data_IF_189711540916
#
_entry.id   IF_189711540916
#
_cell.length_a   1.000
_cell.length_b   1.000
_cell.length_c   1.000
_cell.angle_alpha   90.00
_cell.angle_beta   90.00
_cell.angle_gamma   90.00
#
_symmetry.space_group_name_H-M   'P 1'
#
loop_
_entity.id
_entity.type
_entity.pdbx_description
1 polymer ?
#
# COMPACT_ATOMS: atom_id res chain seq x y z
N UNK A 1 -7.91 4.13 0.32
CA UNK A 1 -6.36 3.98 -0.07
C UNK A 1 -5.77 5.31 0.01
N UNK A 2 -4.38 4.89 0.57
CA UNK A 2 -3.86 6.76 0.40
C UNK A 2 -3.92 7.06 -1.31
N UNK A 3 -3.77 8.75 -0.72
CA UNK A 3 -3.84 9.39 -2.37
C UNK A 3 -2.29 9.03 -2.90
N UNK A 4 -2.14 9.05 -4.03
CA UNK A 4 -1.20 8.93 -4.84
C UNK A 4 0.12 10.29 -4.67
N UNK A 5 -0.23 11.29 -4.08
CA UNK A 5 0.36 12.38 -3.15
C UNK A 5 1.16 12.22 -1.99
N UNK A 6 0.52 11.34 -1.06
CA UNK A 6 0.93 10.72 -0.06
C UNK A 6 2.12 9.50 0.02
N UNK A 7 1.58 8.59 -1.10
CA UNK A 7 2.32 7.95 -1.53
C UNK A 7 3.35 8.12 -1.80
N UNK A 8 3.86 9.28 -3.30
CA UNK A 8 4.88 10.14 -3.29
C UNK A 8 5.77 10.56 -2.08
N UNK A 9 4.95 10.90 -0.83
CA UNK A 9 5.80 12.21 -0.25
C UNK A 9 6.16 10.60 0.65
N UNK A 10 5.52 10.00 0.67
CA UNK A 10 6.32 8.63 1.75
C UNK A 10 7.48 7.66 1.30
N UNK A 11 7.09 7.15 -0.60
CA UNK A 11 8.29 7.36 -1.27
C UNK A 11 9.64 8.17 -0.80
N UNK A 12 9.16 9.37 -0.81
CA UNK A 12 10.31 10.51 -1.10
C UNK A 12 11.34 10.85 0.62
N UNK A 13 10.64 10.71 1.63
CA UNK A 13 11.04 10.53 2.79
C UNK A 13 12.28 8.83 2.76
N UNK A 14 12.04 8.22 2.18
CA UNK A 14 12.90 6.85 2.08
C UNK A 14 11.77 5.61 2.31
N UNK A 15 10.84 5.63 2.41
CA UNK A 15 10.23 4.49 3.30
C UNK A 15 10.71 3.35 2.26
N UNK A 16 11.27 2.17 2.47
CA UNK A 16 11.66 0.95 1.88
C UNK A 16 10.68 0.18 1.71
N UNK A 17 10.09 -0.56 0.47
CA UNK A 17 8.70 -1.49 0.23
C UNK A 17 9.49 -2.45 0.27
N UNK A 18 9.54 -3.65 0.55
CA UNK A 18 9.44 -5.03 -0.12
C UNK A 18 7.94 -5.91 0.09
N UNK A 19 7.80 -5.79 -1.55
CA UNK A 19 6.88 -6.49 -1.89
C UNK A 19 6.08 -7.85 -1.52
N UNK A 20 4.79 -7.88 -1.37
CA UNK A 20 3.85 -9.19 -0.82
C UNK A 20 2.20 -9.43 -1.44
N UNK A 21 1.98 -9.77 -1.59
CA UNK A 21 1.30 -10.70 -2.18
C UNK A 21 -0.23 -9.64 -1.22
N UNK A 22 -0.93 -9.46 -2.42
CA UNK A 22 -1.81 -8.30 -1.82
C UNK A 22 -1.42 -6.62 -1.97
N UNK A 23 -0.32 -6.52 -2.06
CA UNK A 23 -0.17 -4.87 -2.30
C UNK A 23 -0.54 -4.35 -3.38
N UNK A 24 -0.47 -2.75 -3.48
CA UNK A 24 -1.21 -2.35 -4.41
C UNK A 24 -0.08 -1.44 -4.63
N UNK A 25 -0.21 -1.18 -5.96
CA UNK A 25 0.84 0.02 -6.56
C UNK A 25 0.55 0.60 -8.06
N UNK A 26 0.88 1.63 -8.35
CA UNK A 26 0.41 2.30 -9.77
C UNK A 26 2.55 2.43 -10.12
N UNK A 27 2.13 2.50 -12.02
CA UNK A 27 3.32 2.50 -12.42
C UNK A 27 3.95 3.79 -12.87
N UNK A 28 4.76 4.42 -12.28
CA UNK A 28 5.50 5.72 -12.33
C UNK A 28 5.46 6.04 -13.59
N UNK A 29 4.50 5.66 -14.86
CA UNK A 29 4.48 6.05 -16.36
C UNK A 29 3.31 6.53 -16.65
N UNK A 30 3.68 7.20 -17.66
CA UNK A 30 3.00 8.56 -18.12
C UNK A 30 1.60 7.42 -18.83
N UNK A 31 2.04 6.12 -19.74
CA UNK A 31 1.31 5.57 -20.59
C UNK A 31 -0.09 5.05 -19.26
N UNK A 32 0.43 4.67 -18.31
CA UNK A 32 -0.44 4.08 -17.03
C UNK A 32 -0.84 4.96 -16.05
N UNK A 33 -0.68 5.96 -15.98
CA UNK A 33 -0.95 6.80 -15.14
C UNK A 33 -2.46 6.48 -14.35
N UNK A 34 -2.63 6.41 -13.33
CA UNK A 34 -4.04 6.19 -12.79
C UNK A 34 -4.20 4.74 -12.58
N UNK A 35 -4.03 3.75 -13.35
CA UNK A 35 -3.86 2.28 -13.22
C UNK A 35 -3.31 1.92 -11.90
N UNK A 36 -4.06 1.05 -11.18
CA UNK A 36 -3.99 0.20 -9.53
C UNK A 36 -3.69 -1.14 -9.98
N UNK A 37 -2.29 -1.61 -9.87
CA UNK A 37 -1.96 -3.34 -9.82
C UNK A 37 -2.15 -3.33 -8.23
N UNK A 38 -1.91 -5.12 -8.65
CA UNK A 38 -2.58 -5.46 -7.27
C UNK A 38 -1.25 -6.91 -7.69
N UNK A 39 0.25 -7.19 -6.88
CA UNK A 39 1.02 -7.99 -6.24
C UNK A 39 0.12 -9.43 -6.35
N UNK A 40 -0.02 -10.41 -7.00
CA UNK A 40 -0.59 -11.33 -6.85
C UNK A 40 0.10 -12.91 -6.98
N UNK A 41 -0.03 -13.81 -5.89
CA UNK A 41 0.66 -15.30 -6.27
C UNK A 41 -0.11 -15.87 -7.56
N UNK A 42 1.20 -16.46 -8.48
CA UNK A 42 0.62 -17.22 -9.38
C UNK A 42 -0.27 -18.51 -8.79
N UNK A 43 -1.48 -18.69 -9.16
CA UNK A 43 -2.35 -19.87 -8.86
C UNK A 43 -2.58 -20.99 -9.18
N UNK A 44 -2.40 -21.97 -9.34
CA UNK A 44 -2.22 -23.38 -10.05
C UNK A 44 -3.27 -24.35 -9.83
N UNK A 45 -4.35 -23.88 -10.86
CA UNK A 45 -5.42 -25.10 -10.48
C UNK A 45 -5.53 -26.14 -11.43
N UNK A 46 -6.09 -27.25 -10.89
CA UNK A 46 -5.76 -29.00 -12.30
C UNK A 46 -7.48 -28.60 -11.90
N UNK A 47 -7.98 -28.93 -13.14
CA UNK A 47 -8.96 -29.22 -14.05
C UNK A 47 -9.49 -30.15 -14.08
N UNK A 48 -9.91 -31.41 -14.04
CA UNK A 48 -10.33 -32.73 -14.64
C UNK A 48 -11.32 -32.80 -14.92
N UNK A 49 -11.11 -33.70 -16.25
CA UNK A 49 -12.26 -33.82 -17.70
C UNK A 49 -12.23 -34.98 -17.59
N UNK A 50 -12.97 -35.53 -18.28
CA UNK A 50 -13.53 -37.19 -18.94
C UNK A 50 -11.86 -37.66 -19.74
N UNK A 51 -11.38 -36.13 -20.73
CA UNK A 51 -10.27 -36.44 -21.69
C UNK A 51 -9.00 -36.49 -20.46
N UNK A 52 -8.75 -35.98 -19.27
CA UNK A 52 -7.59 -36.02 -19.27
C UNK A 52 -7.74 -34.35 -17.98
N UNK A 53 -6.85 -34.43 -17.40
CA UNK A 53 -6.22 -33.12 -16.36
C UNK A 53 -5.20 -31.96 -17.17
N UNK A 54 -6.29 -30.56 -17.19
CA UNK A 54 -5.74 -29.40 -17.69
C UNK A 54 -5.43 -28.75 -16.19
N UNK A 55 -4.04 -28.21 -16.36
CA UNK A 55 -3.67 -26.95 -15.39
C UNK A 55 -4.02 -25.91 -16.16
N UNK A 56 -4.97 -24.90 -14.99
CA UNK A 56 -5.23 -23.45 -15.01
C UNK A 56 -4.16 -22.62 -14.12
N UNK A 57 -3.65 -21.73 -15.05
CA UNK A 57 -2.57 -20.70 -14.68
C UNK A 57 -3.61 -18.99 -14.24
N UNK A 58 -4.01 -19.39 -12.96
CA UNK A 58 -4.87 -17.69 -12.53
C UNK A 58 -3.39 -17.06 -12.02
N UNK A 59 -3.67 -15.73 -13.12
CA UNK A 59 -2.59 -14.60 -12.83
C UNK A 59 -1.44 -14.21 -13.85
N UNK A 60 -1.87 -15.12 -14.85
CA UNK A 60 -1.53 -14.49 -16.12
C UNK A 60 -1.95 -13.40 -16.71
N UNK A 61 -1.14 -12.30 -16.77
CA UNK A 61 -1.81 -11.05 -17.79
C UNK A 61 -1.91 -11.15 -19.38
N UNK A 62 -3.30 -10.96 -19.69
CA UNK A 62 -2.98 -10.92 -21.41
C UNK A 62 -2.62 -9.80 -22.15
N UNK A 63 -1.90 -9.02 -21.13
CA UNK A 63 -0.90 -7.86 -21.99
C UNK A 63 0.35 -8.37 -21.00
N UNK A 64 1.40 -8.62 -21.73
CA UNK A 64 2.95 -9.24 -21.55
C UNK A 64 3.77 -7.24 -20.82
N UNK A 65 3.20 -6.89 -20.16
CA UNK A 65 3.90 -5.93 -19.03
C UNK A 65 5.37 -7.50 -18.56
N UNK A 66 6.14 -7.72 -19.32
CA UNK A 66 7.13 -8.39 -19.46
C UNK A 66 8.10 -8.62 -17.21
N UNK A 67 8.23 -7.21 -17.43
CA UNK A 67 8.88 -6.72 -15.85
C UNK A 67 8.90 -5.12 -15.86
N UNK A 68 8.85 -5.15 -14.37
CA UNK A 68 8.31 -3.95 -13.99
C UNK A 68 9.74 -3.53 -13.28
N UNK A 69 10.92 -2.64 -12.86
CA UNK A 69 11.46 -2.37 -11.73
C UNK A 69 10.96 -1.97 -10.44
N UNK A 70 11.34 -2.47 -9.57
CA UNK A 70 10.08 -1.87 -8.01
C UNK A 70 10.79 -0.60 -8.01
N UNK A 71 12.09 0.02 -8.54
CA UNK A 71 12.03 1.42 -8.34
C UNK A 71 11.18 2.42 -9.17
N UNK A 72 10.31 1.93 -10.42
CA UNK A 72 9.19 2.02 -10.86
C UNK A 72 7.43 2.26 -10.45
N UNK A 73 8.09 1.19 -9.33
CA UNK A 73 6.74 1.35 -8.56
C UNK A 73 6.35 2.06 -7.59
N UNK A 74 4.95 2.87 -7.59
CA UNK A 74 4.43 3.65 -6.68
C UNK A 74 3.27 2.96 -5.70
N UNK A 75 4.55 2.41 -4.39
CA UNK A 75 3.15 1.59 -3.64
C UNK A 75 1.98 2.61 -3.10
N UNK A 76 0.86 1.48 -2.63
CA UNK A 76 -0.40 2.27 -2.25
C UNK A 76 -0.44 1.28 -1.43
N UNK A 77 -0.07 1.40 0.20
CA UNK A 77 -0.54 0.67 1.89
C UNK A 77 -1.56 0.28 1.99
N UNK A 78 -2.33 -0.28 1.83
CA UNK A 78 -3.06 -0.66 2.62
C UNK A 78 -3.70 0.08 4.66
N UNK A 79 -4.74 -0.08 5.00
CA UNK A 79 -4.28 0.28 6.42
C UNK A 79 -4.14 -0.88 7.40
N UNK A 80 -4.07 -2.02 7.10
CA UNK A 80 -3.54 -2.36 7.72
C UNK A 80 -1.70 -2.69 7.98
N UNK A 81 -1.23 -2.21 6.84
CA UNK A 81 0.19 -2.28 6.46
C UNK A 81 0.75 -1.18 7.45
N UNK A 82 0.07 0.04 6.96
CA UNK A 82 0.33 1.52 7.50
C UNK A 82 0.19 1.43 9.00
N UNK A 83 -0.60 0.75 9.59
CA UNK A 83 -0.64 0.48 11.00
C UNK A 83 0.37 0.02 11.50
N UNK A 84 0.76 -1.68 10.64
CA UNK A 84 1.79 -2.21 10.77
C UNK A 84 3.31 -1.44 11.20
N UNK A 85 3.34 -0.29 9.79
CA UNK A 85 4.68 0.65 10.04
C UNK A 85 4.78 1.46 11.25
N UNK A 86 3.71 2.62 11.73
CA UNK A 86 3.47 2.87 12.86
C UNK A 86 4.07 2.18 14.20
N UNK A 87 3.84 1.21 14.33
CA UNK A 87 4.63 0.23 15.15
C UNK A 87 4.14 0.97 16.67
N UNK A 88 4.52 0.79 18.02
CA UNK A 88 4.49 1.80 18.76
C UNK A 88 3.97 2.70 19.09
N UNK A 89 4.24 3.63 17.91
CA UNK A 89 3.86 5.02 17.52
C UNK A 89 2.41 5.30 17.43
N UNK A 90 1.66 4.29 17.33
CA UNK A 90 0.31 4.40 17.22
C UNK A 90 -0.29 4.14 18.23
N UNK A 91 -1.60 4.77 18.45
CA UNK A 91 -2.15 5.42 19.81
C UNK A 91 -3.40 4.59 19.47
N UNK A 92 -4.77 4.90 18.42
CA UNK A 92 -6.02 5.11 18.31
C UNK A 92 -6.04 5.68 17.11
N UNK A 93 -7.21 4.92 16.72
CA UNK A 93 -8.08 5.24 15.04
C UNK A 93 -9.45 5.78 15.94
N UNK A 94 -9.97 6.73 15.82
CA UNK A 94 -11.29 7.15 16.23
C UNK A 94 -11.92 7.86 14.67
N UNK A 95 -13.06 7.28 14.98
CA UNK A 95 -14.16 7.66 13.47
C UNK A 95 -15.09 9.03 13.85
N UNK A 96 -15.05 9.95 13.13
CA UNK A 96 -15.69 11.19 13.58
C UNK A 96 -16.87 10.92 12.63
N UNK A 97 -17.96 11.90 13.17
CA UNK A 97 -18.84 12.33 11.49
C UNK A 97 -18.59 12.12 9.94
N UNK A 98 -17.65 13.08 9.75
CA UNK A 98 -16.90 13.02 8.58
C UNK A 98 -15.92 12.81 7.94
N UNK A 99 -14.84 11.37 8.95
CA UNK A 99 -14.01 10.74 8.53
C UNK A 99 -13.46 9.78 9.48
N UNK A 100 -11.74 10.04 9.68
CA UNK A 100 -11.14 9.41 10.68
C UNK A 100 -9.96 10.15 11.23
N UNK A 101 -9.45 9.88 12.62
CA UNK A 101 -8.80 10.68 13.06
C UNK A 101 -7.89 9.56 13.72
N UNK A 102 -6.51 9.29 13.20
CA UNK A 102 -5.39 8.41 13.75
C UNK A 102 -4.29 9.45 14.56
N UNK A 103 -4.07 8.81 15.93
CA UNK A 103 -3.64 8.98 17.27
C UNK A 103 -2.08 8.77 16.67
N UNK A 104 -0.78 8.95 16.90
CA UNK A 104 0.39 8.33 17.21
C UNK A 104 0.80 9.58 18.06
N UNK A 105 2.38 9.15 18.66
CA UNK A 105 2.99 9.73 19.66
C UNK A 105 4.20 9.63 19.44
N UNK A 106 4.89 10.66 19.33
CA UNK A 106 6.07 11.14 18.68
C UNK A 106 7.03 11.91 20.00
N UNK A 107 7.72 11.71 20.17
CA UNK A 107 8.52 12.98 21.70
C UNK A 107 7.84 12.92 22.75
N UNK A 108 7.34 11.22 23.05
CA UNK A 108 6.03 11.58 24.15
C UNK A 108 4.90 12.51 23.99
N UNK A 109 4.72 13.15 22.93
CA UNK A 109 3.38 13.89 22.45
C UNK A 109 2.51 13.13 21.90
N UNK A 110 1.33 13.40 22.04
CA UNK A 110 0.46 12.71 20.75
C UNK A 110 0.00 13.89 19.96
N UNK A 111 -0.03 13.31 18.81
CA UNK A 111 -0.45 14.07 17.50
C UNK A 111 -1.57 13.06 16.70
N UNK A 112 -2.70 14.29 16.30
CA UNK A 112 -3.63 13.93 16.06
C UNK A 112 -3.81 13.68 14.41
N UNK A 113 -3.98 13.54 13.16
CA UNK A 113 -3.84 13.10 11.49
C UNK A 113 -5.40 12.82 11.25
N UNK A 114 -5.77 13.66 10.62
CA UNK A 114 -7.27 13.59 10.40
C UNK A 114 -7.60 13.77 9.18
N UNK A 115 -8.31 12.73 8.40
CA UNK A 115 -8.64 12.82 6.84
C UNK A 115 -9.98 12.12 6.71
N UNK A 116 -10.84 11.96 5.60
CA UNK A 116 -12.43 11.48 5.52
C UNK A 116 -12.03 10.20 5.02
N UNK A 117 -10.31 9.46 4.71
CA UNK A 117 -10.25 8.06 4.36
C UNK A 117 -9.13 7.50 5.82
N UNK A 118 -9.67 6.47 6.49
CA UNK A 118 -8.43 6.36 7.38
C UNK A 118 -7.36 5.65 6.93
N UNK A 119 -7.04 5.04 5.60
CA UNK A 119 -5.66 4.70 5.06
C UNK A 119 -4.86 6.48 4.88
N UNK A 120 -5.87 7.25 4.89
CA UNK A 120 -4.96 8.51 4.60
C UNK A 120 -4.50 9.55 6.09
N UNK A 121 -5.76 9.12 6.63
CA UNK A 121 -5.26 9.46 8.43
C UNK A 121 -3.99 8.48 8.66
N UNK A 122 -3.96 7.24 8.35
CA UNK A 122 -2.80 6.70 8.77
C UNK A 122 -1.43 6.70 8.11
N UNK A 123 -1.66 7.42 7.12
CA UNK A 123 -0.39 7.56 5.29
C UNK A 123 0.30 8.42 6.53
N UNK A 124 -0.57 9.63 6.97
CA UNK A 124 -0.09 11.03 6.83
C UNK A 124 0.25 11.23 8.57
N UNK A 125 0.01 9.88 9.23
CA UNK A 125 0.56 9.98 10.44
C UNK A 125 1.99 9.22 10.63
N UNK A 126 2.23 7.97 9.63
CA UNK A 126 3.49 7.39 9.01
C UNK A 126 4.30 8.70 8.66
N UNK A 127 4.07 9.72 7.76
CA UNK A 127 5.01 10.35 7.18
C UNK A 127 5.81 11.47 8.20
N UNK A 128 4.64 11.61 9.17
CA UNK A 128 5.50 12.45 10.33
C UNK A 128 6.54 11.77 11.10
N UNK A 129 6.01 11.03 11.72
CA UNK A 129 6.67 9.80 12.01
C UNK A 129 8.68 9.35 11.27
N UNK A 130 8.36 9.27 9.90
CA UNK A 130 9.42 8.88 8.93
C UNK A 130 10.37 10.61 9.46
N UNK A 131 9.23 11.59 8.80
CA UNK A 131 10.50 12.85 9.16
C UNK A 131 11.03 13.29 10.64
N UNK A 132 10.35 12.60 11.13
CA UNK A 132 11.01 13.16 12.53
C UNK A 132 12.10 11.83 12.88
N UNK A 133 12.28 11.07 12.47
CA UNK A 133 13.27 10.17 12.80
C UNK A 133 14.84 10.07 11.82
N UNK A 134 14.12 10.70 10.75
CA UNK A 134 14.95 11.16 9.70
C UNK A 134 15.69 12.97 9.77
N UNK A 135 15.27 13.25 10.78
CA UNK A 135 15.69 14.99 10.91
C UNK A 135 17.00 14.89 12.20
#
# INVERSE_FOLDING_TARGET
MISTALARQLRDTGLAWHPESGDRFQIDRAELDGDIFTVSDLTIEAHHYPTGTVLGFNGTTEWALDSVDVADALWLPREDQLRDLLRGSFRSLERTDDGYIVTAQLDDVEHRYESVSAPEAYGLALLAVIDRVSA
#
